data_IF_805068300377
#
_entry.id   IF_805068300377
#
_cell.length_a   1.000
_cell.length_b   1.000
_cell.length_c   1.000
_cell.angle_alpha   90.00
_cell.angle_beta   90.00
_cell.angle_gamma   90.00
#
_symmetry.space_group_name_H-M   'P 1'
#
loop_
_entity.id
_entity.type
_entity.pdbx_description
1 polymer ?
#
# COMPACT_ATOMS: atom_id res chain seq x y z
N UNK A 1 -10.20 -2.40 -23.77
CA UNK A 1 -9.34 -0.96 -22.93
C UNK A 1 -8.46 -1.54 -22.35
N UNK A 2 -6.86 -1.28 -22.36
CA UNK A 2 -5.43 -1.97 -22.07
C UNK A 2 -5.86 -2.44 -20.36
N UNK A 3 -5.84 -3.42 -20.05
CA UNK A 3 -5.55 -3.54 -18.63
C UNK A 3 -4.23 -3.41 -17.88
N UNK A 4 -4.40 -2.26 -16.87
CA UNK A 4 -3.11 -1.44 -16.19
C UNK A 4 -3.25 -2.22 -14.89
N UNK A 5 -1.63 -1.95 -14.47
CA UNK A 5 -1.63 -2.25 -13.13
C UNK A 5 -1.18 -1.05 -12.45
N UNK A 6 -2.56 -1.10 -11.38
CA UNK A 6 -2.20 0.32 -10.37
C UNK A 6 -1.32 -0.57 -8.60
N UNK A 7 -0.58 0.29 -8.72
CA UNK A 7 0.03 0.07 -7.13
C UNK A 7 -0.38 0.98 -5.85
N UNK A 8 -0.59 -0.02 -4.87
CA UNK A 8 -0.91 0.61 -3.76
C UNK A 8 0.39 0.46 -2.43
N UNK A 9 1.09 1.32 -1.84
CA UNK A 9 1.85 1.00 -0.82
C UNK A 9 0.59 1.36 0.48
N UNK A 10 1.02 0.73 1.69
CA UNK A 10 0.20 0.85 2.89
C UNK A 10 1.46 0.65 3.77
N UNK A 11 1.53 1.58 4.64
CA UNK A 11 2.29 1.28 5.86
C UNK A 11 1.52 1.13 7.25
N UNK A 12 1.34 -0.22 7.63
CA UNK A 12 0.19 0.08 9.15
C UNK A 12 1.01 0.03 10.30
N UNK A 13 0.38 -0.12 11.33
CA UNK A 13 0.95 -0.09 12.79
C UNK A 13 1.65 -1.80 12.73
N UNK A 14 1.14 -3.03 12.25
CA UNK A 14 2.07 -4.20 12.48
C UNK A 14 1.56 -4.64 11.29
N UNK A 15 2.44 -5.88 11.04
CA UNK A 15 2.04 -7.06 10.50
C UNK A 15 0.56 -7.66 9.83
N UNK A 16 -0.26 -7.64 11.09
CA UNK A 16 -1.53 -7.88 11.05
C UNK A 16 -2.39 -7.07 9.84
N UNK A 17 -2.83 -7.39 8.52
CA UNK A 17 -3.97 -7.04 7.37
C UNK A 17 -4.82 -5.90 8.09
N UNK A 18 -5.45 -6.41 9.24
CA UNK A 18 -6.64 -5.82 9.99
C UNK A 18 -6.07 -4.19 10.84
N UNK A 19 -4.85 -4.07 10.79
CA UNK A 19 -3.91 -3.03 11.69
C UNK A 19 -4.30 -1.55 11.02
N UNK A 20 -4.34 -0.54 11.90
CA UNK A 20 -4.68 0.68 10.92
C UNK A 20 -3.49 1.01 9.82
N UNK A 21 -3.84 1.52 9.04
CA UNK A 21 -2.67 2.07 8.42
C UNK A 21 -2.22 3.73 8.88
N UNK A 22 -0.99 3.66 8.88
CA UNK A 22 -0.50 4.98 9.20
C UNK A 22 -0.10 5.98 7.78
N UNK A 23 0.01 5.55 6.53
CA UNK A 23 0.12 6.07 5.80
C UNK A 23 0.30 5.22 4.47
N UNK A 24 -0.52 5.86 3.31
CA UNK A 24 -0.65 5.19 1.71
C UNK A 24 -0.47 5.84 0.47
N UNK A 25 0.65 5.39 -0.39
CA UNK A 25 0.41 6.17 -1.60
C UNK A 25 -0.01 4.95 -2.56
N UNK A 26 -0.57 5.89 -3.92
CA UNK A 26 -1.51 4.85 -5.17
C UNK A 26 -0.56 5.66 -6.56
N UNK A 27 -0.34 4.88 -6.92
CA UNK A 27 0.41 5.02 -8.04
C UNK A 27 -0.13 4.26 -9.49
N UNK A 28 -0.84 5.75 -9.87
CA UNK A 28 -1.87 5.26 -11.48
C UNK A 28 -0.99 5.03 -12.61
N UNK A 29 -1.33 4.11 -13.16
CA UNK A 29 -0.36 3.68 -14.82
C UNK A 29 -0.76 4.83 -15.71
N UNK A 30 -0.66 5.65 -15.51
CA UNK A 30 -1.01 6.66 -16.18
C UNK A 30 -0.10 7.48 -16.44
N UNK A 31 0.69 8.17 -17.59
CA UNK A 31 1.81 9.40 -17.92
C UNK A 31 1.19 10.67 -17.27
N UNK A 32 2.52 11.29 -16.68
CA UNK A 32 2.32 12.08 -15.66
C UNK A 32 1.54 12.20 -14.68
N UNK A 33 0.59 11.00 -14.02
CA UNK A 33 0.02 10.89 -12.80
C UNK A 33 0.87 11.37 -11.67
N UNK A 34 0.68 12.59 -11.03
CA UNK A 34 1.04 12.55 -9.73
C UNK A 34 0.71 12.09 -8.88
N UNK A 35 1.56 10.81 -7.89
CA UNK A 35 1.09 10.39 -6.81
C UNK A 35 0.95 11.56 -5.80
N UNK A 36 -0.57 12.09 -6.14
CA UNK A 36 -0.87 13.20 -5.43
C UNK A 36 -1.25 12.76 -4.06
N UNK A 37 -0.66 12.68 -2.96
CA UNK A 37 -0.75 12.97 -1.66
C UNK A 37 -2.48 14.25 -1.39
N UNK A 38 -3.67 13.77 -2.32
CA UNK A 38 -3.99 15.12 -2.24
C UNK A 38 -4.79 15.67 -1.11
N UNK A 39 -3.96 17.18 -0.97
CA UNK A 39 -4.34 17.96 0.11
C UNK A 39 -5.63 18.37 0.72
N UNK A 40 -6.52 18.18 0.00
CA UNK A 40 -8.04 17.82 0.21
C UNK A 40 -8.61 16.96 0.25
N UNK A 41 -7.72 15.63 0.22
CA UNK A 41 -8.82 14.01 0.62
C UNK A 41 -8.41 14.32 2.29
N UNK A 42 -9.12 13.46 2.81
CA UNK A 42 -9.35 13.47 4.42
C UNK A 42 -8.72 12.42 4.97
N UNK A 43 -7.52 11.87 4.43
CA UNK A 43 -6.26 10.96 4.70
C UNK A 43 -6.19 9.92 4.17
N UNK A 44 -5.61 8.76 4.91
CA UNK A 44 -5.05 7.72 4.13
C UNK A 44 -6.88 7.12 3.35
N UNK A 45 -6.22 6.82 2.29
CA UNK A 45 -7.33 5.96 1.25
C UNK A 45 -8.07 5.11 1.91
N UNK A 46 -7.27 3.87 2.38
CA UNK A 46 -7.73 2.79 2.63
C UNK A 46 -7.53 2.80 4.55
N UNK A 47 -8.34 2.56 5.56
CA UNK A 47 -7.91 2.27 7.26
C UNK A 47 -7.12 1.10 7.16
N UNK A 48 -7.15 0.40 6.78
CA UNK A 48 -6.39 -1.03 7.03
C UNK A 48 -6.13 -2.15 5.47
N UNK A 49 -5.22 -2.21 5.49
CA UNK A 49 -4.89 -3.36 4.45
C UNK A 49 -6.02 -4.22 3.93
N UNK A 50 -6.80 -5.00 5.20
CA UNK A 50 -7.91 -5.59 4.84
C UNK A 50 -9.18 -4.50 4.15
N UNK A 51 -9.28 -3.42 4.11
CA UNK A 51 -10.20 -2.39 3.87
C UNK A 51 -9.87 -2.42 1.65
N UNK A 52 -8.40 -2.17 1.73
CA UNK A 52 -8.07 -2.35 0.30
C UNK A 52 -8.44 -3.90 -0.61
N UNK A 53 -7.99 -4.87 0.24
CA UNK A 53 -8.43 -6.69 0.07
C UNK A 53 -10.06 -6.27 -0.49
N UNK A 54 -10.98 -5.56 0.29
CA UNK A 54 -12.60 -5.71 0.02
C UNK A 54 -12.80 -5.14 -1.22
N UNK A 55 -11.64 -3.77 -1.29
CA UNK A 55 -11.84 -2.99 -2.47
C UNK A 55 -11.13 -3.58 -3.81
N UNK A 56 -10.94 -5.07 -4.25
CA UNK A 56 -10.62 -5.69 -5.25
C UNK A 56 -8.76 -5.39 -4.90
N UNK A 57 -8.24 -4.55 -4.10
CA UNK A 57 -6.61 -5.00 -4.04
C UNK A 57 -5.97 -6.49 -3.58
N UNK A 58 -5.03 -6.64 -4.01
CA UNK A 58 -4.38 -8.19 -4.39
C UNK A 58 -2.97 -7.95 -3.30
N UNK A 59 -2.64 -8.63 -2.87
CA UNK A 59 -1.21 -8.50 -1.54
C UNK A 59 0.10 -8.75 -2.68
N UNK A 60 0.75 -8.14 -3.38
CA UNK A 60 1.90 -8.69 -4.07
C UNK A 60 3.43 -8.73 -3.30
N UNK A 61 3.65 -7.52 -1.85
CA UNK A 61 4.27 -8.11 -1.25
C UNK A 61 3.77 -7.26 0.66
N UNK A 62 3.98 -8.37 1.59
CA UNK A 62 3.90 -8.60 2.82
C UNK A 62 4.92 -8.52 3.62
N UNK A 63 5.15 -7.50 4.64
CA UNK A 63 6.39 -7.19 5.57
C UNK A 63 6.44 -8.62 6.13
N UNK A 64 8.10 -8.69 6.21
CA UNK A 64 8.88 -9.95 7.08
C UNK A 64 8.23 -10.20 8.17
N UNK A 65 7.05 -11.00 8.90
CA UNK A 65 7.18 -11.04 10.26
C UNK A 65 8.39 -11.80 11.14
N UNK A 66 9.39 -12.13 10.64
CA UNK A 66 10.26 -12.45 11.35
C UNK A 66 11.45 -11.70 11.36
N UNK A 67 11.97 -10.52 10.72
CA UNK A 67 12.67 -9.49 10.82
C UNK A 67 12.81 -8.85 11.46
N UNK A 68 12.25 -8.77 12.83
CA UNK A 68 12.20 -8.29 13.74
C UNK A 68 12.51 -9.08 14.93
N UNK A 69 13.11 -10.42 15.14
CA UNK A 69 13.59 -11.09 16.20
C UNK A 69 14.70 -11.40 16.28
N UNK A 70 15.58 -10.75 15.64
CA UNK A 70 17.04 -11.06 15.96
C UNK A 70 18.03 -9.79 15.32
N UNK A 71 17.31 -8.70 14.95
CA UNK A 71 18.65 -7.59 14.69
C UNK A 71 19.42 -6.79 15.77
N UNK A 72 20.02 -7.04 16.85
CA UNK A 72 20.82 -6.04 17.56
C UNK A 72 21.42 -4.72 17.19
N UNK A 73 21.28 -4.34 15.54
CA UNK A 73 21.45 -3.54 14.56
C UNK A 73 20.69 -2.36 14.47
N UNK A 74 21.21 -1.14 14.84
CA UNK A 74 20.32 -0.08 14.83
C UNK A 74 20.10 0.06 12.68
N UNK A 75 19.23 0.12 12.37
CA UNK A 75 19.03 0.48 10.66
C UNK A 75 18.13 0.32 9.72
N UNK A 76 17.09 -0.83 10.20
CA UNK A 76 16.22 -1.09 9.12
C UNK A 76 14.40 -0.97 10.37
N UNK A 77 14.35 0.23 10.03
CA UNK A 77 12.60 0.67 10.30
C UNK A 77 12.04 0.32 8.54
N UNK A 78 12.13 -0.91 8.55
CA UNK A 78 11.13 -1.88 7.52
C UNK A 78 9.67 -1.45 8.21
N UNK A 79 9.38 -0.47 8.44
CA UNK A 79 7.78 -0.49 9.25
C UNK A 79 6.95 -1.74 8.24
N UNK A 80 5.97 -2.04 9.04
CA UNK A 80 4.99 -3.02 8.51
C UNK A 80 4.39 -2.63 6.93
N UNK A 81 5.05 -2.72 5.57
CA UNK A 81 4.77 -1.93 4.78
C UNK A 81 3.93 -3.57 3.41
N UNK A 82 3.12 -3.19 3.19
CA UNK A 82 2.67 -3.82 2.44
C UNK A 82 2.43 -2.85 0.92
N UNK A 83 3.06 -3.88 0.24
CA UNK A 83 2.07 -3.52 -1.42
C UNK A 83 1.17 -4.35 -2.22
N UNK A 84 0.39 -4.10 -2.70
CA UNK A 84 -0.94 -3.94 -3.41
C UNK A 84 -1.21 -3.65 -4.79
N UNK A 85 -1.64 -4.72 -5.69
CA UNK A 85 -1.44 -4.29 -6.73
C UNK A 85 -3.97 -4.21 -6.99
N UNK A 86 -3.74 -3.38 -8.07
CA UNK A 86 -5.07 -4.06 -8.67
C UNK A 86 -5.47 -3.30 -10.19
N UNK A 87 -5.83 -4.89 -11.10
CA UNK A 87 -5.80 -4.67 -12.36
C UNK A 87 -7.17 -4.45 -12.98
N UNK A 88 -7.35 -3.23 -13.49
CA UNK A 88 -7.93 -2.38 -13.58
C UNK A 88 -8.34 -1.89 -15.77
N UNK A 89 -9.79 -1.54 -15.93
CA UNK A 89 -9.55 -1.38 -17.32
C UNK A 89 -9.38 -0.19 -17.24
N UNK A 90 -8.70 0.66 -18.10
CA UNK A 90 -8.28 2.37 -18.41
C UNK A 90 -8.68 2.69 -19.38
N UNK A 91 -9.32 3.92 -19.09
CA UNK A 91 -9.10 4.99 -20.50
C UNK A 91 -8.07 5.85 -20.80
N UNK A 92 -7.52 6.14 -22.02
CA UNK A 92 -6.51 6.88 -22.37
C UNK A 92 -7.43 7.86 -22.33
#
# INVERSE_FOLDING_TARGET
MPKLQRLLYINSESTNPQSPALSAAIYEPVAGSLTELDPTSDGIPYASVQAALIDGWRVIQAPDVWAGIGSDGAGEVIGFQFILEKIEDFDD
#
